data_IF_684395257920
#
_entry.id   IF_684395257920
#
_cell.length_a   1.000
_cell.length_b   1.000
_cell.length_c   1.000
_cell.angle_alpha   90.00
_cell.angle_beta   90.00
_cell.angle_gamma   90.00
#
_symmetry.space_group_name_H-M   'P 1'
#
loop_
_entity.id
_entity.type
_entity.pdbx_description
1 polymer ?
#
# COMPACT_ATOMS: atom_id res chain seq x y z
N UNK A 1 -15.77 -6.69 0.21
CA UNK A 1 -16.53 -5.05 0.21
C UNK A 1 -16.44 -4.16 0.61
N UNK A 2 -15.99 -4.32 2.45
CA UNK A 2 -15.40 -3.65 3.08
C UNK A 2 -13.56 -3.35 2.81
N UNK A 3 -13.02 -4.07 1.95
CA UNK A 3 -11.12 -3.29 1.63
C UNK A 3 -11.74 -2.72 0.23
N UNK A 4 -12.98 -2.75 -0.50
CA UNK A 4 -12.94 -2.01 -1.97
C UNK A 4 -13.23 -0.25 -1.47
N UNK A 5 -13.86 -0.13 -0.28
CA UNK A 5 -14.38 0.84 0.16
C UNK A 5 -12.94 1.97 0.80
N UNK A 6 -12.07 0.93 1.17
CA UNK A 6 -10.64 1.68 1.49
C UNK A 6 -9.78 1.91 0.62
N UNK A 7 -10.07 1.06 -0.43
CA UNK A 7 -8.97 1.73 -1.33
C UNK A 7 -9.58 2.28 -2.29
N UNK A 8 -10.81 2.95 -2.48
CA UNK A 8 -11.73 4.12 -3.42
C UNK A 8 -11.20 5.09 -2.39
N UNK A 9 -11.34 5.21 -1.04
CA UNK A 9 -10.81 6.09 -0.34
C UNK A 9 -9.25 6.55 -0.33
N UNK A 10 -8.46 5.80 -0.22
CA UNK A 10 -7.13 5.77 -0.68
C UNK A 10 -6.90 6.26 -2.13
N UNK A 11 -7.27 6.08 -3.12
CA UNK A 11 -7.67 6.72 -4.48
C UNK A 11 -8.01 8.25 -4.45
N UNK A 12 -8.94 8.50 -3.76
CA UNK A 12 -9.79 9.68 -3.40
C UNK A 12 -8.81 10.45 -2.97
N UNK A 13 -7.58 9.81 -1.39
CA UNK A 13 -7.02 10.90 -1.17
C UNK A 13 -5.63 11.59 -1.94
N UNK A 14 -5.34 9.87 -2.72
CA UNK A 14 -3.85 10.57 -4.15
C UNK A 14 -4.49 11.26 -4.61
N UNK A 15 -5.78 11.60 -5.16
CA UNK A 15 -6.20 12.62 -6.23
C UNK A 15 -6.70 14.01 -5.53
N UNK A 16 -6.89 14.15 -4.18
CA UNK A 16 -6.60 14.85 -3.28
C UNK A 16 -5.75 15.42 -3.05
N UNK A 17 -4.65 14.96 -3.06
CA UNK A 17 -3.37 15.75 -2.53
C UNK A 17 -2.02 15.93 -4.25
N UNK A 18 -2.41 14.82 -5.23
CA UNK A 18 -2.32 15.78 -6.33
C UNK A 18 -3.08 16.85 -7.09
N UNK A 19 -4.36 16.99 -6.78
CA UNK A 19 -4.72 18.00 -7.17
C UNK A 19 -4.20 19.29 -6.34
N UNK A 20 -4.04 19.16 -4.48
CA UNK A 20 -3.75 20.17 -3.78
C UNK A 20 -1.92 20.61 -4.32
N UNK A 21 -1.33 19.73 -4.83
CA UNK A 21 -0.11 19.64 -5.29
C UNK A 21 -0.30 20.77 -6.66
N UNK A 22 -1.28 20.22 -7.40
CA UNK A 22 -0.53 21.13 -8.65
C UNK A 22 -1.79 22.70 -8.76
N UNK A 23 -2.00 22.87 -8.24
CA UNK A 23 -2.99 23.97 -7.98
C UNK A 23 -2.65 24.74 -7.00
N UNK A 24 -1.75 24.63 -5.68
CA UNK A 24 -1.15 25.43 -4.50
C UNK A 24 0.17 25.52 -4.32
N UNK A 25 0.78 24.57 -5.15
CA UNK A 25 2.35 24.61 -5.26
C UNK A 25 2.69 23.59 -3.95
N UNK A 26 1.95 23.17 -3.10
CA UNK A 26 2.23 22.42 -1.67
C UNK A 26 3.01 21.30 -1.96
N UNK A 27 3.87 21.46 -2.00
CA UNK A 27 4.61 20.26 -2.23
C UNK A 27 5.25 19.29 -1.15
N UNK A 28 4.73 19.54 0.04
CA UNK A 28 4.61 19.00 1.51
C UNK A 28 3.79 17.95 1.61
N UNK A 29 2.43 17.97 0.77
CA UNK A 29 1.54 16.91 1.00
C UNK A 29 2.27 15.79 0.59
N UNK A 30 2.61 16.27 -1.03
CA UNK A 30 3.32 15.08 -1.79
C UNK A 30 4.46 14.25 -0.98
N UNK A 31 5.28 15.04 -0.50
CA UNK A 31 6.46 14.08 0.25
C UNK A 31 5.85 13.32 1.72
N UNK A 32 4.81 14.09 2.13
CA UNK A 32 3.97 13.66 3.70
C UNK A 32 3.32 12.10 2.89
N UNK A 33 2.78 12.01 1.93
CA UNK A 33 2.20 11.14 0.86
C UNK A 33 3.42 9.71 0.50
N UNK A 34 4.80 10.12 -0.09
CA UNK A 34 5.74 9.69 -0.56
C UNK A 34 6.33 8.94 0.96
N UNK A 35 6.38 9.74 2.51
CA UNK A 35 6.78 9.30 3.40
C UNK A 35 5.91 8.55 4.26
N UNK A 36 4.51 8.66 3.31
CA UNK A 36 3.70 7.80 4.48
C UNK A 36 3.79 6.55 3.62
N UNK A 37 4.00 6.17 2.30
CA UNK A 37 3.76 5.14 1.30
C UNK A 37 4.96 4.67 1.71
N UNK A 38 6.22 4.62 2.13
CA UNK A 38 7.41 4.40 2.61
C UNK A 38 7.46 4.11 3.73
N UNK A 39 6.96 4.74 5.01
CA UNK A 39 6.88 4.07 6.05
C UNK A 39 5.73 2.66 6.25
N UNK A 40 4.92 2.76 5.34
CA UNK A 40 4.44 1.38 5.20
C UNK A 40 4.80 0.68 4.61
N UNK A 41 5.23 0.66 3.58
CA UNK A 41 6.55 -0.32 2.31
C UNK A 41 7.50 -1.03 3.70
N UNK A 42 7.77 -0.18 4.62
CA UNK A 42 9.09 -0.52 5.59
C UNK A 42 8.40 -1.31 6.88
N UNK A 43 7.13 -1.16 6.99
CA UNK A 43 6.64 -1.55 8.32
C UNK A 43 6.05 -2.89 8.08
N UNK A 44 5.30 -2.75 6.58
CA UNK A 44 4.62 -4.30 6.50
C UNK A 44 4.33 -4.36 5.09
N UNK A 45 4.79 -3.64 3.67
CA UNK A 45 4.76 -3.71 2.55
C UNK A 45 6.29 -5.46 2.47
N UNK A 46 7.59 -4.60 2.88
CA UNK A 46 8.58 -5.53 3.18
C UNK A 46 7.90 -7.10 3.75
N UNK A 47 7.50 -7.35 5.30
CA UNK A 47 6.91 -8.14 5.78
C UNK A 47 6.09 -8.85 5.43
N UNK A 48 5.41 -8.49 4.17
CA UNK A 48 4.05 -8.97 3.17
C UNK A 48 4.88 -10.19 2.29
N UNK A 49 5.48 -8.38 1.49
CA UNK A 49 6.30 -9.45 0.38
C UNK A 49 7.59 -10.69 0.71
N UNK A 50 8.06 -10.52 1.33
CA UNK A 50 9.00 -11.63 1.98
C UNK A 50 8.35 -13.05 2.47
N UNK A 51 7.17 -12.49 2.92
CA UNK A 51 6.54 -14.14 3.11
C UNK A 51 6.11 -14.76 1.67
N UNK A 52 5.51 -13.43 0.87
CA UNK A 52 4.77 -14.14 -0.63
C UNK A 52 5.58 -14.80 -1.22
N UNK A 53 6.66 -14.50 -0.96
CA UNK A 53 8.13 -15.09 -1.89
C UNK A 53 8.29 -14.10 -3.19
N UNK A 54 7.86 -12.69 -3.28
CA UNK A 54 8.26 -11.83 -3.62
C UNK A 54 9.42 -10.99 -3.63
N UNK A 55 9.75 -10.77 -4.65
CA UNK A 55 11.33 -9.56 -4.95
C UNK A 55 11.21 -8.63 -3.87
N UNK A 56 12.02 -8.28 -3.23
CA UNK A 56 12.83 -7.08 -2.98
C UNK A 56 11.98 -5.37 -3.52
N UNK A 57 12.55 -5.88 -4.64
CA UNK A 57 12.64 -4.43 -5.46
C UNK A 57 11.11 -4.52 -5.93
N UNK A 58 10.48 -5.72 -6.51
CA UNK A 58 8.51 -5.49 -6.49
C UNK A 58 7.87 -5.29 -5.58
N UNK A 59 8.15 -5.55 -4.41
CA UNK A 59 7.63 -4.98 -3.17
C UNK A 59 7.87 -4.04 -2.95
N UNK A 60 8.78 -3.05 -2.91
CA UNK A 60 9.39 -1.77 -2.94
C UNK A 60 8.39 -0.85 -4.01
N UNK A 61 8.52 -1.18 -5.31
CA UNK A 61 8.05 -0.40 -6.16
C UNK A 61 6.19 -0.45 -6.03
N UNK A 62 5.76 -1.62 -5.95
CA UNK A 62 4.34 -2.33 -5.86
C UNK A 62 3.87 -1.25 -4.88
N UNK A 63 4.36 -1.32 -3.40
CA UNK A 63 3.84 -0.38 -2.21
C UNK A 63 4.00 1.24 -2.35
N UNK A 64 5.28 1.64 -2.85
CA UNK A 64 5.14 2.75 -3.08
C UNK A 64 4.33 3.23 -4.49
N UNK A 65 4.20 2.58 -5.22
CA UNK A 65 2.66 2.94 -6.12
C UNK A 65 1.45 2.60 -5.87
N UNK A 66 1.05 1.70 -4.83
CA UNK A 66 0.25 1.15 -4.43
C UNK A 66 0.02 1.35 -3.07
N UNK A 67 0.69 1.40 -2.72
CA UNK A 67 0.34 1.29 -1.03
C UNK A 67 0.15 0.16 -0.84
N UNK A 68 -1.10 0.15 0.72
CA UNK A 68 -1.53 -0.91 1.15
C UNK A 68 -2.63 -1.58 0.41
N UNK A 69 -3.02 -1.18 -1.29
CA UNK A 69 -3.73 -1.51 -1.63
C UNK A 69 -3.30 -2.86 -2.54
N UNK A 70 -1.69 -3.09 -2.66
CA UNK A 70 -1.11 -4.15 -2.87
C UNK A 70 -0.96 -5.22 -1.86
N UNK A 71 -0.29 -5.17 -0.66
CA UNK A 71 0.14 -6.02 0.20
C UNK A 71 -1.26 -6.44 1.12
N UNK A 72 -2.01 -5.52 1.37
CA UNK A 72 -3.39 -5.77 2.05
C UNK A 72 -4.33 -7.24 1.47
N UNK A 73 -4.24 -7.37 0.16
CA UNK A 73 -4.76 -8.93 -0.28
C UNK A 73 -4.09 -9.80 -0.53
N UNK A 74 -2.95 -9.24 -0.64
CA UNK A 74 -1.54 -10.63 -0.42
C UNK A 74 -1.58 -11.42 0.96
N UNK A 75 -1.79 -10.49 1.79
CA UNK A 75 -1.29 -10.60 3.03
C UNK A 75 -2.53 -11.42 3.81
N UNK A 76 -3.64 -10.82 3.52
CA UNK A 76 -5.09 -11.81 3.41
C UNK A 76 -5.14 -13.10 2.72
N UNK A 77 -4.05 -13.33 1.85
CA UNK A 77 -4.29 -14.46 1.16
C UNK A 77 -3.55 -15.85 1.83
N UNK A 78 -2.80 -14.86 2.16
CA UNK A 78 -1.35 -15.42 2.71
C UNK A 78 -2.08 -16.73 4.15
N UNK A 79 -2.83 -15.39 4.80
CA UNK A 79 -3.46 -15.73 5.94
C UNK A 79 -4.46 -16.84 6.05
N UNK A 80 -5.24 -17.13 4.93
CA UNK A 80 -5.90 -17.97 4.41
C UNK A 80 -5.40 -19.29 4.01
N UNK A 81 -4.65 -19.44 3.22
CA UNK A 81 -3.61 -20.36 3.19
C UNK A 81 -2.67 -21.30 4.28
N UNK A 82 -2.50 -20.31 5.14
CA UNK A 82 -2.10 -20.56 6.72
C UNK A 82 -3.15 -21.32 7.55
N UNK A 83 -4.30 -21.11 7.21
CA UNK A 83 -5.09 -21.92 7.99
C UNK A 83 -5.44 -23.05 7.26
N UNK A 84 -5.80 -23.07 6.44
CA UNK A 84 -6.15 -24.48 5.39
C UNK A 84 -5.26 -25.57 6.20
N UNK A 85 -4.08 -25.30 6.19
CA UNK A 85 -2.77 -26.09 6.44
C UNK A 85 -2.66 -26.60 7.79
N UNK A 86 -3.42 -25.80 8.48
CA UNK A 86 -3.67 -25.90 10.05
C UNK A 86 -4.69 -26.71 10.34
N UNK A 87 -6.06 -27.61 9.98
CA UNK A 87 -6.92 -27.87 9.99
C UNK A 87 -6.46 -29.55 9.44
#
# INVERSE_FOLDING_TARGET
MKDKIQQAGCFVLYILAIYLWVTRGFWYLFAALFLLHFVELFLKGWAVGKRAGKSAFVTIVMTLMCGFTWWLPLEKALNESKSEVRE
#
